data_IF_933764197518
#
_entry.id   IF_933764197518
#
_cell.length_a   1.000
_cell.length_b   1.000
_cell.length_c   1.000
_cell.angle_alpha   90.00
_cell.angle_beta   90.00
_cell.angle_gamma   90.00
#
_symmetry.space_group_name_H-M   'P 1'
#
loop_
_entity.id
_entity.type
_entity.pdbx_description
1 polymer ?
#
# COMPACT_ATOMS: atom_id res chain seq x y z
N UNK A 1 3.57 -6.53 -11.43
CA UNK A 1 4.47 -6.12 -9.67
C UNK A 1 4.91 -4.33 -10.69
N UNK A 2 4.88 -3.78 -11.57
CA UNK A 2 4.84 -2.43 -11.85
C UNK A 2 3.59 -1.49 -11.86
N UNK A 3 2.86 -2.06 -12.17
CA UNK A 3 1.25 -1.48 -12.00
C UNK A 3 1.01 -1.50 -10.85
N UNK A 4 0.98 -2.77 -10.17
CA UNK A 4 0.82 -2.03 -8.33
C UNK A 4 1.34 -1.59 -7.96
N UNK A 5 2.85 -1.35 -7.98
CA UNK A 5 3.75 -0.33 -7.03
C UNK A 5 3.43 1.57 -8.15
N UNK A 6 3.19 1.67 -8.71
CA UNK A 6 3.18 2.71 -9.41
C UNK A 6 1.58 3.29 -8.88
N UNK A 7 0.50 2.01 -8.76
CA UNK A 7 -0.73 2.40 -8.19
C UNK A 7 -0.08 2.54 -6.84
N UNK A 8 0.46 2.18 -5.74
CA UNK A 8 0.78 2.39 -4.69
C UNK A 8 1.70 3.54 -4.42
N UNK A 9 2.36 4.17 -5.39
CA UNK A 9 2.49 5.18 -5.33
C UNK A 9 2.26 6.59 -5.63
N UNK A 10 1.05 6.31 -6.42
CA UNK A 10 0.30 7.26 -6.68
C UNK A 10 -1.09 7.70 -5.47
N UNK A 11 -1.50 6.58 -5.04
CA UNK A 11 -2.34 6.60 -3.81
C UNK A 11 -1.42 7.26 -2.67
N UNK A 12 -0.31 6.92 -2.43
CA UNK A 12 0.76 7.71 -1.32
C UNK A 12 0.38 9.40 -1.69
N UNK A 13 0.39 9.73 -2.59
CA UNK A 13 0.62 11.12 -2.82
C UNK A 13 -0.94 11.49 -2.46
N UNK A 14 -2.11 10.83 -3.15
CA UNK A 14 -3.17 11.08 -3.02
C UNK A 14 -3.83 11.25 -1.54
N UNK A 15 -3.18 10.22 -0.32
CA UNK A 15 -3.40 10.51 0.96
C UNK A 15 -2.68 11.15 1.54
N UNK A 16 -1.66 11.86 0.70
CA UNK A 16 -0.56 12.58 1.56
C UNK A 16 -1.36 14.25 1.24
N UNK A 17 -1.81 14.39 0.06
CA UNK A 17 -2.79 15.30 -0.37
C UNK A 17 -3.76 15.51 0.18
N UNK A 18 -5.00 14.32 0.65
CA UNK A 18 -5.97 14.18 1.43
C UNK A 18 -5.41 14.84 2.93
N UNK A 19 -4.57 13.88 3.72
CA UNK A 19 -3.96 14.47 5.42
C UNK A 19 -3.69 16.27 5.17
N UNK A 20 -2.97 17.03 4.15
CA UNK A 20 -2.76 18.09 4.39
C UNK A 20 -4.25 18.90 4.04
N UNK A 21 -5.20 18.52 3.43
CA UNK A 21 -6.79 19.27 3.29
C UNK A 21 -7.04 18.54 4.59
N UNK A 22 -6.85 18.04 5.23
CA UNK A 22 -7.61 17.81 6.51
C UNK A 22 -7.22 18.57 7.60
N UNK A 23 -6.28 19.24 7.44
CA UNK A 23 -5.71 19.84 8.47
C UNK A 23 -5.36 21.77 8.12
N UNK A 24 -5.87 22.06 7.16
CA UNK A 24 -5.76 23.35 6.78
C UNK A 24 -7.10 24.01 7.85
N UNK A 25 -6.35 25.41 8.13
CA UNK A 25 -6.77 25.89 9.12
C UNK A 25 -8.04 26.53 8.33
N UNK A 26 -9.07 27.14 8.97
CA UNK A 26 -10.14 28.10 8.45
C UNK A 26 -11.41 27.83 7.88
N UNK A 27 -10.97 26.38 7.99
CA UNK A 27 -12.49 25.31 7.39
C UNK A 27 -13.25 24.89 8.65
N UNK A 28 -14.46 25.17 7.86
CA UNK A 28 -15.70 24.72 8.43
C UNK A 28 -15.43 23.40 9.35
N UNK A 29 -16.03 23.01 10.64
CA UNK A 29 -16.68 21.77 11.08
C UNK A 29 -16.98 20.90 10.30
N UNK A 30 -18.26 20.76 9.53
CA UNK A 30 -18.72 20.06 8.86
C UNK A 30 -16.89 19.64 7.34
N UNK A 31 -16.70 20.59 6.76
CA UNK A 31 -15.30 20.45 6.12
C UNK A 31 -13.98 19.72 6.26
N UNK A 32 -14.09 20.18 7.61
CA UNK A 32 -12.87 18.94 8.43
C UNK A 32 -13.34 17.91 8.54
N UNK A 33 -14.85 17.57 9.01
CA UNK A 33 -14.82 16.30 9.49
C UNK A 33 -14.88 15.62 7.87
N UNK A 34 -15.52 15.42 6.99
CA UNK A 34 -15.83 15.24 5.55
C UNK A 34 -14.11 14.83 5.01
N UNK A 35 -13.29 15.83 5.09
CA UNK A 35 -11.18 15.62 4.74
C UNK A 35 -11.63 14.60 5.53
N UNK A 36 -11.43 15.12 6.69
CA UNK A 36 -10.60 13.71 7.62
C UNK A 36 -11.30 12.13 7.49
N UNK A 37 -12.83 12.03 6.88
CA UNK A 37 -13.52 10.58 6.42
C UNK A 37 -12.28 10.16 4.84
N UNK A 38 -12.18 11.41 4.64
CA UNK A 38 -11.80 11.16 3.17
C UNK A 38 -10.51 10.65 3.17
N UNK A 39 -9.13 11.07 4.31
CA UNK A 39 -8.09 11.02 4.42
C UNK A 39 -8.33 9.74 4.73
N UNK A 40 -9.04 9.09 6.02
CA UNK A 40 -9.19 7.72 6.33
C UNK A 40 -9.23 7.33 5.46
N UNK A 41 -10.33 6.84 3.81
CA UNK A 41 -10.46 6.62 3.35
C UNK A 41 -9.27 6.13 2.29
N UNK A 42 -8.61 7.22 2.28
CA UNK A 42 -7.03 7.22 1.17
C UNK A 42 -6.36 6.30 2.05
N UNK A 43 -6.10 6.06 3.46
CA UNK A 43 -5.24 5.90 4.08
C UNK A 43 -5.78 3.83 4.23
N UNK A 44 -7.12 3.69 4.10
CA UNK A 44 -7.78 2.48 3.79
C UNK A 44 -6.68 1.60 2.78
N UNK A 45 -7.58 2.36 1.44
CA UNK A 45 -6.43 1.90 0.53
C UNK A 45 -5.34 1.97 0.11
N UNK A 46 -4.69 2.49 0.57
CA UNK A 46 -3.15 2.32 0.71
C UNK A 46 -2.81 1.55 1.23
N UNK A 47 -2.86 0.99 2.18
CA UNK A 47 -2.95 -0.62 3.34
C UNK A 47 -3.20 -1.77 2.39
N UNK A 48 -4.21 -1.88 2.22
CA UNK A 48 -5.15 -2.59 0.66
C UNK A 48 -4.13 -2.60 -0.36
N UNK A 49 -3.45 -1.87 -0.83
CA UNK A 49 -2.62 -1.95 -2.09
C UNK A 49 -0.86 -2.68 -1.62
N UNK A 50 -0.69 -2.05 -0.34
CA UNK A 50 0.42 -2.58 0.34
C UNK A 50 0.23 -3.67 0.64
N UNK A 51 -0.95 -4.87 1.54
CA UNK A 51 -1.19 -6.21 1.45
C UNK A 51 -0.98 -6.74 -0.16
N UNK A 52 -1.80 -6.14 -0.78
CA UNK A 52 -1.69 -6.95 -2.35
C UNK A 52 -0.23 -6.84 -2.60
N UNK A 53 0.80 -5.92 -2.36
CA UNK A 53 1.91 -6.31 -3.07
C UNK A 53 2.36 -7.36 -2.17
N UNK A 54 2.18 -7.58 -0.76
CA UNK A 54 2.89 -8.24 0.06
C UNK A 54 2.44 -9.49 -0.29
N UNK A 55 1.28 -9.45 -0.45
CA UNK A 55 0.48 -11.12 -0.76
C UNK A 55 1.25 -11.81 -2.37
N UNK A 56 1.25 -10.88 -3.22
CA UNK A 56 1.72 -10.91 -4.82
C UNK A 56 3.08 -11.31 -4.67
N UNK A 57 4.35 -10.50 -3.73
CA UNK A 57 5.38 -11.21 -3.25
C UNK A 57 5.52 -12.60 -2.87
N UNK A 58 4.49 -12.80 -1.56
CA UNK A 58 4.91 -14.25 -1.02
C UNK A 58 4.13 -15.15 -2.30
N UNK A 59 2.84 -15.38 -2.65
CA UNK A 59 2.59 -15.75 -3.64
C UNK A 59 4.11 -16.38 -5.07
N UNK A 60 4.01 -15.25 -5.69
CA UNK A 60 5.14 -15.39 -6.65
C UNK A 60 6.48 -14.93 -5.78
N UNK A 61 6.63 -15.81 -4.83
CA UNK A 61 8.11 -15.51 -3.99
C UNK A 61 8.59 -16.68 -3.72
N UNK A 62 7.71 -17.82 -3.94
CA UNK A 62 8.22 -19.65 -4.07
C UNK A 62 8.81 -19.41 -5.17
N UNK A 63 8.96 -18.98 -6.52
CA UNK A 63 10.41 -19.16 -7.60
C UNK A 63 11.40 -18.87 -7.34
N UNK A 64 11.67 -18.98 -5.94
CA UNK A 64 13.14 -18.86 -6.36
C UNK A 64 13.64 -20.43 -6.58
N UNK A 65 14.24 -21.00 -7.71
CA UNK A 65 14.82 -22.59 -7.96
C UNK A 65 16.18 -22.58 -7.38
N UNK A 66 16.73 -21.79 -6.25
CA UNK A 66 18.14 -21.58 -5.86
C UNK A 66 18.34 -22.33 -4.44
N UNK A 67 17.14 -22.94 -3.91
CA UNK A 67 16.87 -23.50 -2.11
C UNK A 67 16.54 -25.46 -2.16
N UNK A 68 15.83 -25.91 -4.14
CA UNK A 68 15.78 -26.93 -4.30
C UNK A 68 17.44 -27.85 -4.14
N UNK A 69 18.34 -27.79 -4.09
CA UNK A 69 19.57 -28.27 -3.98
C UNK A 69 19.86 -28.47 -2.88
N UNK A 70 19.48 -28.89 -1.48
CA UNK A 70 20.33 -29.47 -0.52
C UNK A 70 19.36 -31.06 0.24
N UNK A 71 19.08 -31.81 -0.40
CA UNK A 71 18.61 -32.55 -0.25
C UNK A 71 18.93 -33.88 -0.87
N UNK A 72 19.91 -34.18 -1.41
CA UNK A 72 20.95 -35.06 -2.03
C UNK A 72 22.37 -35.17 -2.50
N UNK A 73 23.13 -35.52 -0.87
CA UNK A 73 24.03 -36.29 -1.34
C UNK A 73 24.39 -37.12 0.47
N UNK A 74 23.99 -37.82 0.38
CA UNK A 74 24.24 -39.19 1.45
C UNK A 74 25.42 -39.58 0.21
N UNK A 75 26.71 -39.46 1.10
CA UNK A 75 27.90 -40.18 0.48
C UNK A 75 28.58 -40.24 1.85
#
# INVERSE_FOLDING_TARGET
MHALEADLALQRQIYEAARKLSLEEHISKPVRKSRLQQCKREEKKLKELQDAILKHRVNHGCVSPQTCYSSRQRG
#
